data_IF_606083849912
#
_entry.id   IF_606083849912
#
_cell.length_a   1.000
_cell.length_b   1.000
_cell.length_c   1.000
_cell.angle_alpha   90.00
_cell.angle_beta   90.00
_cell.angle_gamma   90.00
#
_symmetry.space_group_name_H-M   'P 1'
#
loop_
_entity.id
_entity.type
_entity.pdbx_description
1 polymer ?
#
# COMPACT_ATOMS: atom_id res chain seq x y z
N UNK A 1 -27.37 4.24 14.32
CA UNK A 1 -26.27 3.04 13.92
C UNK A 1 -24.91 4.02 13.35
N UNK A 2 -24.07 3.95 13.85
CA UNK A 2 -22.87 4.65 13.18
C UNK A 2 -22.77 4.18 11.92
N UNK A 3 -22.22 4.97 10.72
CA UNK A 3 -21.97 4.07 9.49
C UNK A 3 -20.66 3.91 9.27
N UNK A 4 -20.52 2.71 9.05
CA UNK A 4 -19.04 1.23 9.06
C UNK A 4 -18.28 2.46 7.99
N UNK A 5 -17.79 3.49 7.86
CA UNK A 5 -16.80 4.66 7.22
C UNK A 5 -15.69 3.70 7.16
N UNK A 6 -15.01 2.72 5.88
CA UNK A 6 -13.75 2.50 6.22
C UNK A 6 -12.80 3.21 6.04
N UNK A 7 -11.92 3.26 7.37
CA UNK A 7 -10.87 4.23 7.30
C UNK A 7 -9.86 4.40 6.27
N UNK A 8 -9.97 5.34 5.59
CA UNK A 8 -9.08 5.49 3.94
C UNK A 8 -7.44 5.14 5.00
N UNK A 9 -7.07 3.78 4.33
CA UNK A 9 -5.47 2.82 5.02
C UNK A 9 -4.52 4.29 5.16
N UNK A 10 -3.64 4.34 6.03
CA UNK A 10 -2.67 5.43 6.32
C UNK A 10 -1.43 4.46 5.57
N UNK A 11 -0.32 5.19 5.14
CA UNK A 11 1.02 5.28 4.61
C UNK A 11 2.07 3.35 5.30
N UNK A 12 1.61 4.11 6.99
CA UNK A 12 2.72 2.64 8.04
C UNK A 12 1.57 1.52 7.30
N UNK A 13 0.55 1.72 7.51
CA UNK A 13 -0.53 0.30 7.33
C UNK A 13 -0.32 -0.27 5.99
N UNK A 14 -0.06 0.43 5.00
CA UNK A 14 0.07 0.00 3.42
C UNK A 14 1.41 -0.67 3.43
N UNK A 15 2.53 0.34 4.10
CA UNK A 15 4.22 -0.05 4.02
C UNK A 15 4.10 -1.92 4.77
N UNK A 16 3.27 -1.79 5.60
CA UNK A 16 3.48 -2.71 6.84
C UNK A 16 2.53 -4.36 5.74
N UNK A 17 1.55 -3.84 5.34
CA UNK A 17 1.24 -4.79 4.49
C UNK A 17 1.95 -5.35 3.27
N UNK A 18 2.69 -4.44 2.61
CA UNK A 18 3.79 -4.40 1.47
C UNK A 18 4.79 -5.45 1.94
N UNK A 19 5.06 -5.07 3.14
CA UNK A 19 6.45 -5.60 4.08
C UNK A 19 5.73 -7.45 4.21
N UNK A 20 4.93 -7.74 4.65
CA UNK A 20 4.20 -8.84 4.81
C UNK A 20 3.95 -9.74 3.59
N UNK A 21 3.36 -8.79 2.05
CA UNK A 21 4.09 -9.65 0.91
C UNK A 21 5.06 -9.84 0.64
N UNK A 22 6.36 -9.44 1.09
CA UNK A 22 7.50 -9.36 1.03
C UNK A 22 8.46 -10.48 1.36
N UNK A 23 7.79 -10.91 2.83
CA UNK A 23 8.36 -11.87 3.49
C UNK A 23 7.45 -13.43 3.62
N UNK A 24 6.37 -13.45 2.44
CA UNK A 24 5.76 -14.15 2.15
C UNK A 24 6.68 -14.64 0.74
N UNK A 25 7.13 -13.72 -0.13
CA UNK A 25 7.56 -13.86 -1.64
C UNK A 25 9.06 -14.68 -0.84
N UNK A 26 9.96 -14.00 -0.09
CA UNK A 26 11.16 -14.71 0.58
C UNK A 26 11.17 -15.73 1.49
N UNK A 27 10.09 -16.20 1.48
CA UNK A 27 10.04 -18.05 2.02
C UNK A 27 10.33 -18.89 1.30
N UNK A 28 10.28 -20.08 1.71
CA UNK A 28 10.77 -21.26 1.17
C UNK A 28 9.29 -22.17 0.34
N UNK A 29 8.09 -21.63 0.78
CA UNK A 29 6.67 -22.70 0.55
C UNK A 29 6.10 -21.27 -0.95
N UNK A 30 6.88 -21.03 -1.39
CA UNK A 30 6.18 -20.26 -2.86
C UNK A 30 5.98 -21.55 -4.11
N UNK A 31 4.33 -21.09 -3.85
CA UNK A 31 3.36 -21.85 -5.36
C UNK A 31 3.41 -21.18 -5.99
N UNK A 32 3.75 -20.92 -7.33
CA UNK A 32 3.57 -20.33 -8.61
C UNK A 32 2.04 -19.43 -8.71
N UNK A 33 1.01 -20.22 -8.64
CA UNK A 33 -0.45 -19.15 -8.65
C UNK A 33 -0.42 -18.72 -7.85
N UNK A 34 -0.74 -18.83 -6.31
CA UNK A 34 -0.16 -17.92 -5.02
C UNK A 34 0.45 -16.76 -5.02
N UNK A 35 1.92 -17.09 -6.50
CA UNK A 35 2.59 -15.67 -6.16
C UNK A 35 2.33 -14.74 -7.37
N UNK A 36 1.59 -15.59 -8.18
CA UNK A 36 0.48 -14.88 -9.16
C UNK A 36 0.01 -13.45 -8.65
N UNK A 37 -1.23 -14.43 -7.59
CA UNK A 37 -1.96 -13.71 -6.62
C UNK A 37 -1.37 -12.47 -5.99
N UNK A 38 -0.17 -12.67 -5.24
CA UNK A 38 0.32 -11.79 -4.25
C UNK A 38 0.77 -10.81 -4.69
N UNK A 39 1.68 -10.85 -6.38
CA UNK A 39 2.26 -10.04 -6.96
C UNK A 39 0.94 -9.03 -7.19
N UNK A 40 -0.45 -9.55 -8.03
CA UNK A 40 -1.30 -8.62 -8.46
C UNK A 40 -1.59 -7.67 -6.97
N UNK A 41 -1.43 -8.49 -6.00
CA UNK A 41 -2.15 -7.62 -4.49
C UNK A 41 -0.92 -6.32 -4.43
N UNK A 42 0.57 -6.49 -4.04
CA UNK A 42 1.74 -5.85 -4.08
C UNK A 42 1.38 -4.24 -5.10
N UNK A 43 1.42 -4.86 -6.12
CA UNK A 43 0.94 -4.06 -7.57
C UNK A 43 0.00 -2.96 -7.24
N UNK A 44 -1.19 -3.53 -6.66
CA UNK A 44 -2.38 -2.67 -6.79
C UNK A 44 -2.01 -1.67 -5.14
N UNK A 45 -0.75 -2.55 -4.02
CA UNK A 45 -0.66 -1.82 -2.89
C UNK A 45 0.05 -0.90 -3.31
N UNK A 46 1.12 -0.60 -3.87
CA UNK A 46 2.16 -0.05 -4.52
C UNK A 46 1.47 1.05 -5.32
N UNK A 47 0.36 1.03 -5.67
CA UNK A 47 0.00 1.72 -6.81
C UNK A 47 -0.78 3.04 -5.46
N UNK A 48 -1.90 2.67 -4.84
CA UNK A 48 -2.05 3.33 -3.58
C UNK A 48 -1.46 4.06 -2.70
N UNK A 49 -0.08 3.50 -2.58
CA UNK A 49 0.89 3.96 -1.92
C UNK A 49 1.81 4.80 -2.83
N UNK A 50 1.95 5.52 -3.88
CA UNK A 50 2.06 6.33 -4.83
C UNK A 50 1.11 7.35 -5.20
N UNK A 51 -0.01 7.40 -5.21
CA UNK A 51 -1.13 8.09 -5.21
C UNK A 51 -1.16 8.71 -3.66
N UNK A 52 -0.54 8.36 -2.54
CA UNK A 52 -0.92 9.21 -1.11
C UNK A 52 0.05 9.79 -1.05
N UNK A 53 1.44 9.18 -1.45
CA UNK A 53 2.77 10.37 -2.00
C UNK A 53 2.45 11.50 -2.64
N UNK A 54 2.08 11.32 -3.80
CA UNK A 54 2.10 12.43 -4.65
C UNK A 54 1.09 13.08 -4.04
N UNK A 55 -0.62 13.06 -3.11
CA UNK A 55 -0.93 13.77 -2.72
C UNK A 55 0.11 14.71 -1.29
N UNK A 56 0.33 13.89 -0.64
CA UNK A 56 1.34 14.37 0.54
C UNK A 56 2.09 15.35 -0.02
N UNK A 57 2.85 15.22 -1.28
CA UNK A 57 3.69 16.00 -2.01
C UNK A 57 3.21 17.19 -2.44
N UNK A 58 1.83 17.25 -3.09
CA UNK A 58 1.03 18.55 -3.55
C UNK A 58 0.83 19.55 -2.19
N UNK A 59 0.31 18.66 -1.05
CA UNK A 59 0.30 19.54 0.02
C UNK A 59 1.15 20.22 0.44
N UNK A 60 2.73 19.40 1.13
CA UNK A 60 3.73 19.91 1.08
C UNK A 60 3.87 21.50 -0.05
N UNK A 61 3.94 21.21 -1.37
CA UNK A 61 4.45 22.20 -2.17
C UNK A 61 3.68 23.01 -2.15
N UNK A 62 2.17 23.15 -1.98
CA UNK A 62 1.63 24.40 -1.25
C UNK A 62 1.65 25.23 0.00
N UNK A 63 2.29 24.54 0.89
CA UNK A 63 3.09 24.91 1.96
C UNK A 63 3.70 25.66 1.89
N UNK A 64 5.00 24.91 0.81
CA UNK A 64 5.99 25.52 1.10
C UNK A 64 6.50 26.70 0.07
N UNK A 65 5.77 26.93 -1.14
CA UNK A 65 5.03 27.85 -2.09
C UNK A 65 4.38 28.98 -1.55
N UNK A 66 3.50 29.08 -0.37
CA UNK A 66 2.92 30.09 0.25
C UNK A 66 3.67 31.19 1.37
#
# INVERSE_FOLDING_TARGET
>A
MPKNTARQRNYRQMDEDLSKLMAWFESEDVDLDEALVKYEQAAKLIDQMEKYLKVAKIKITKITKS
#
